data_IF_507327237582
#
_entry.id   IF_507327237582
#
_cell.length_a   1.000
_cell.length_b   1.000
_cell.length_c   1.000
_cell.angle_alpha   90.00
_cell.angle_beta   90.00
_cell.angle_gamma   90.00
#
_symmetry.space_group_name_H-M   'P 1'
#
loop_
_entity.id
_entity.type
_entity.pdbx_description
1 polymer ?
#
# COMPACT_ATOMS: atom_id res chain seq x y z
N UNK A 1 -8.08 -14.48 -6.62
CA UNK A 1 -9.55 -13.97 -5.57
C UNK A 1 -10.64 -14.28 -6.34
N UNK A 2 -11.52 -14.93 -5.59
CA UNK A 2 -12.62 -15.61 -6.39
C UNK A 2 -13.53 -14.33 -6.84
N UNK A 3 -14.13 -14.54 -7.57
CA UNK A 3 -15.37 -13.46 -7.79
C UNK A 3 -16.78 -13.43 -6.51
N UNK A 4 -16.69 -15.03 -6.55
CA UNK A 4 -17.78 -15.80 -4.96
C UNK A 4 -17.53 -14.76 -3.74
N UNK A 5 -15.95 -14.43 -3.18
CA UNK A 5 -15.93 -13.29 -1.99
C UNK A 5 -16.14 -12.21 -2.13
N UNK A 6 -16.00 -11.60 -3.13
CA UNK A 6 -16.32 -10.23 -3.65
C UNK A 6 -17.99 -9.82 -3.20
N UNK A 7 -18.61 -11.02 -4.07
CA UNK A 7 -20.24 -11.02 -3.72
C UNK A 7 -20.56 -11.12 -2.20
N UNK A 8 -19.74 -12.34 -1.97
CA UNK A 8 -20.52 -12.24 -0.48
C UNK A 8 -19.86 -11.24 0.16
N UNK A 9 -18.91 -10.95 0.44
CA UNK A 9 -17.98 -9.70 1.88
C UNK A 9 -18.13 -8.37 1.11
N UNK A 10 -18.04 -8.32 -0.20
CA UNK A 10 -18.27 -6.73 -0.94
C UNK A 10 -17.05 -6.42 -1.23
N UNK A 11 -16.19 -5.01 -1.05
CA UNK A 11 -15.20 -4.49 -1.45
C UNK A 11 -14.14 -4.65 -0.33
N UNK A 12 -15.18 -5.45 1.18
CA UNK A 12 -14.18 -5.64 2.35
C UNK A 12 -13.42 -6.95 2.20
N UNK A 13 -13.70 -7.88 0.73
CA UNK A 13 -12.98 -8.96 0.60
C UNK A 13 -11.50 -8.40 -0.10
N UNK A 14 -11.51 -7.47 -0.69
CA UNK A 14 -9.98 -6.56 -1.01
C UNK A 14 -9.15 -6.54 0.10
N UNK A 15 -9.66 -6.34 1.22
CA UNK A 15 -8.91 -5.47 2.51
C UNK A 15 -8.49 -7.45 3.17
N UNK A 16 -9.03 -8.36 3.02
CA UNK A 16 -8.62 -9.33 3.81
C UNK A 16 -8.82 -10.74 2.30
N UNK A 17 -8.68 -10.30 1.49
CA UNK A 17 -8.21 -11.33 0.51
C UNK A 17 -6.42 -11.98 0.55
N UNK A 18 -6.01 -11.22 0.71
CA UNK A 18 -4.59 -11.06 0.70
C UNK A 18 -3.95 -11.31 2.08
N UNK A 19 -2.90 -10.98 2.56
CA UNK A 19 -2.37 -10.99 3.81
C UNK A 19 -2.97 -10.02 4.70
N UNK A 20 -2.48 -9.93 6.00
CA UNK A 20 -3.07 -9.25 6.97
C UNK A 20 -2.53 -8.08 6.95
N UNK A 21 -1.52 -7.50 6.43
CA UNK A 21 -0.97 -6.52 6.10
C UNK A 21 -1.74 -5.35 4.94
N UNK A 22 -2.30 -6.06 4.31
CA UNK A 22 -3.05 -5.03 3.50
C UNK A 22 -4.27 -4.22 4.64
N UNK A 23 -4.71 -5.02 5.87
CA UNK A 23 -6.14 -4.80 6.67
C UNK A 23 -5.40 -3.38 7.81
N UNK A 24 -3.86 -3.92 8.45
CA UNK A 24 -3.23 -2.80 8.90
C UNK A 24 -2.97 -1.58 8.45
N UNK A 25 -2.59 -1.83 6.67
CA UNK A 25 -2.73 -0.14 5.88
C UNK A 25 -3.51 0.43 5.76
N UNK A 26 -4.79 -0.62 5.66
CA UNK A 26 -6.19 0.13 5.58
C UNK A 26 -6.58 0.70 6.95
N UNK A 27 -6.22 0.01 8.29
CA UNK A 27 -6.45 0.98 9.29
C UNK A 27 -5.52 2.13 9.68
N UNK A 28 -4.46 2.06 9.13
CA UNK A 28 -3.38 3.48 9.25
C UNK A 28 -4.06 4.68 8.19
N UNK A 29 -4.95 3.74 6.76
CA UNK A 29 -5.08 4.64 5.63
C UNK A 29 -6.47 5.34 6.27
N UNK A 30 -7.33 4.62 6.36
CA UNK A 30 -8.33 5.78 6.82
C UNK A 30 -8.48 6.78 7.77
N UNK A 31 -7.35 6.76 8.59
CA UNK A 31 -7.02 8.02 9.21
C UNK A 31 -6.13 9.09 8.87
N UNK A 32 -5.88 8.84 7.96
CA UNK A 32 -5.13 10.08 6.88
C UNK A 32 -5.69 10.35 5.70
N UNK A 33 -6.70 9.72 4.97
CA UNK A 33 -6.76 9.90 4.03
C UNK A 33 -8.19 10.77 4.31
N UNK A 34 -8.40 11.95 3.35
CA UNK A 34 -9.24 12.92 3.23
C UNK A 34 -10.55 12.17 2.95
N UNK A 35 -11.93 12.36 3.12
CA UNK A 35 -12.36 11.89 2.60
C UNK A 35 -13.70 13.44 2.08
N UNK A 36 -14.42 12.95 1.02
CA UNK A 36 -15.04 13.83 0.37
C UNK A 36 -14.75 14.14 -1.04
N UNK A 37 -14.84 15.25 -1.99
CA UNK A 37 -14.41 15.32 -3.35
C UNK A 37 -13.26 15.76 -3.55
N UNK A 38 -11.62 15.36 -2.88
CA UNK A 38 -10.78 14.85 -3.38
C UNK A 38 -10.19 14.41 -4.06
N UNK A 39 -8.95 14.58 -5.49
CA UNK A 39 -8.61 14.06 -5.88
C UNK A 39 -7.50 13.43 -5.75
N UNK A 40 -6.96 11.87 -5.64
CA UNK A 40 -6.20 10.79 -5.20
C UNK A 40 -5.77 10.05 -6.00
N UNK A 41 -4.49 10.13 -6.24
CA UNK A 41 -3.51 8.94 -6.73
C UNK A 41 -3.25 8.06 -6.34
N UNK A 42 -3.42 6.93 -6.47
CA UNK A 42 -3.08 5.96 -6.21
C UNK A 42 -1.71 5.24 -6.65
N UNK A 43 -0.47 5.26 -6.35
CA UNK A 43 0.87 5.31 -7.51
C UNK A 43 1.06 4.16 -6.67
N UNK A 44 0.92 2.56 -7.58
CA UNK A 44 1.01 1.29 -7.28
C UNK A 44 -0.05 0.65 -6.92
N UNK A 45 -1.05 0.82 -6.82
CA UNK A 45 -2.61 0.46 -6.80
C UNK A 45 -2.42 -0.89 -6.49
N UNK A 46 -1.50 -2.03 -7.09
CA UNK A 46 -1.93 -3.49 -7.17
C UNK A 46 -3.46 -3.96 -7.08
N UNK A 47 -3.83 -4.82 -6.23
CA UNK A 47 -5.19 -5.19 -6.51
C UNK A 47 -6.17 -4.09 -6.30
N UNK A 48 -6.10 -2.35 -6.20
CA UNK A 48 -6.65 -1.50 -5.87
C UNK A 48 -7.51 -1.50 -4.54
N UNK A 49 -7.23 -2.43 -4.17
CA UNK A 49 -8.02 -2.29 -2.57
C UNK A 49 -8.32 -0.37 -1.97
N UNK A 50 -7.15 0.08 -1.84
CA UNK A 50 -7.22 0.82 -1.52
C UNK A 50 -7.91 2.38 -2.22
N UNK A 51 -7.32 2.10 -3.85
CA UNK A 51 -8.05 2.78 -4.71
C UNK A 51 -9.87 2.58 -4.23
N UNK A 52 -10.08 1.59 -4.17
CA UNK A 52 -11.76 1.29 -3.96
C UNK A 52 -12.13 1.99 -2.54
N UNK A 53 -11.53 1.77 -1.59
CA UNK A 53 -11.42 2.49 -0.45
C UNK A 53 -11.92 4.30 -0.38
N UNK A 54 -10.52 4.56 -1.59
CA UNK A 54 -10.66 6.50 -1.44
C UNK A 54 -12.05 6.28 -2.43
N UNK A 55 -12.29 5.71 -3.58
CA UNK A 55 -13.37 5.84 -4.29
C UNK A 55 -14.75 5.98 -3.31
N UNK A 56 -14.87 4.93 -2.41
CA UNK A 56 -16.02 5.27 -1.39
C UNK A 56 -16.30 5.99 -0.73
N UNK A 57 -15.46 6.88 0.12
CA UNK A 57 -15.10 7.83 0.73
C UNK A 57 -15.51 9.14 -0.02
N UNK A 58 -15.87 9.26 -1.22
CA UNK A 58 -16.23 10.42 -1.86
C UNK A 58 -14.98 10.84 -2.70
N UNK A 59 -13.96 10.07 -3.02
CA UNK A 59 -12.28 10.76 -3.83
C UNK A 59 -12.40 10.61 -5.26
N UNK A 60 -12.46 11.46 -6.24
CA UNK A 60 -11.97 11.02 -7.37
C UNK A 60 -10.27 10.54 -7.79
N UNK A 61 -10.44 9.47 -7.80
CA UNK A 61 -9.75 8.21 -8.16
C UNK A 61 -8.92 8.02 -8.93
N UNK A 62 -7.41 8.23 -9.34
CA UNK A 62 -6.87 7.66 -10.16
C UNK A 62 -5.67 6.48 -9.64
N UNK A 63 -5.61 5.43 -10.29
CA UNK A 63 -5.03 4.49 -10.10
C UNK A 63 -3.64 3.69 -10.95
N UNK A 64 -2.70 3.98 -10.47
CA UNK A 64 -1.52 3.37 -11.31
C UNK A 64 -0.88 2.23 -11.46
N UNK A 65 -0.46 1.23 -12.18
CA UNK A 65 0.31 0.18 -12.00
C UNK A 65 0.91 -0.39 -13.18
N UNK A 66 1.98 -0.69 -13.56
CA UNK A 66 2.73 -1.28 -14.37
C UNK A 66 2.20 -2.24 -15.43
N UNK A 67 1.64 -3.44 -13.76
CA UNK A 67 1.39 -4.42 -14.55
C UNK A 67 0.12 -4.52 -15.44
N UNK A 68 -0.16 -4.62 -16.96
CA UNK A 68 -1.45 -4.46 -17.20
C UNK A 68 -2.21 -5.55 -16.84
N UNK A 69 -2.13 -6.87 -16.36
CA UNK A 69 -2.95 -7.72 -15.43
C UNK A 69 -3.05 -7.73 -14.25
N UNK A 70 -2.77 -6.77 -13.67
CA UNK A 70 -3.25 -6.42 -12.41
C UNK A 70 -4.04 -5.33 -12.27
N UNK A 71 -3.82 -4.45 -13.16
CA UNK A 71 -5.24 -3.28 -13.68
C UNK A 71 -5.97 -3.81 -14.20
N UNK A 72 -6.25 -4.64 -14.81
CA UNK A 72 -7.20 -5.54 -15.60
C UNK A 72 -8.02 -6.03 -14.17
N UNK A 73 -7.63 -6.71 -13.64
CA UNK A 73 -7.75 -7.18 -12.23
C UNK A 73 -8.28 -6.39 -11.02
N UNK A 74 -7.84 -5.15 -11.11
CA UNK A 74 -8.11 -3.94 -10.13
C UNK A 74 -9.89 -4.06 -10.49
N UNK A 75 -9.21 -3.10 -11.74
CA UNK A 75 -10.60 -2.38 -12.41
C UNK A 75 -11.95 -3.82 -12.33
N UNK A 76 -12.05 -4.90 -12.89
CA UNK A 76 -12.76 -6.00 -12.64
C UNK A 76 -13.52 -6.23 -11.00
N UNK A 77 -12.80 -6.00 -10.43
CA UNK A 77 -13.03 -6.29 -8.58
C UNK A 77 -13.65 -5.25 -8.55
N UNK A 78 -13.02 -3.52 -8.95
CA UNK A 78 -13.80 -2.24 -8.43
C UNK A 78 -15.17 -2.55 -9.09
N UNK A 79 -15.76 -2.75 -10.31
CA UNK A 79 -16.79 -3.35 -10.56
C UNK A 79 -17.79 -3.89 -9.84
N UNK A 80 -16.93 -5.55 -10.19
CA UNK A 80 -17.70 -6.32 -8.79
C UNK A 80 -18.04 -5.90 -7.63
N UNK A 81 -17.89 -4.69 -7.44
CA UNK A 81 -18.47 -4.10 -5.99
C UNK A 81 -18.88 -2.98 -6.22
N UNK A 82 -19.28 -2.61 -7.29
CA UNK A 82 -19.94 -1.45 -7.36
C UNK A 82 -19.62 0.00 -6.90
N UNK A 83 -18.11 -0.73 -7.66
CA UNK A 83 -17.48 0.94 -7.81
C UNK A 83 -16.58 1.07 -9.23
N UNK A 84 -17.62 1.95 -9.74
CA UNK A 84 -17.29 2.33 -11.01
C UNK A 84 -16.10 3.17 -11.78
N UNK A 85 -15.66 4.30 -10.66
CA UNK A 85 -15.46 5.87 -11.38
C UNK A 85 -13.64 6.04 -10.34
N UNK A 86 -13.18 5.06 -10.84
CA UNK A 86 -11.95 4.68 -10.75
C UNK A 86 -11.10 4.58 -12.05
N UNK A 87 -10.45 6.17 -12.33
CA UNK A 87 -9.41 6.01 -13.19
C UNK A 87 -8.72 5.03 -13.72
N UNK A 88 -8.08 3.93 -13.76
CA UNK A 88 -7.09 2.90 -13.75
C UNK A 88 -6.13 2.93 -15.32
N UNK A 89 -4.90 2.90 -14.91
CA UNK A 89 -3.86 3.67 -15.76
C UNK A 89 -2.95 2.39 -15.57
N UNK A 90 -2.39 2.23 -17.01
CA UNK A 90 -1.18 1.39 -16.50
C UNK A 90 0.31 2.40 -16.86
N UNK A 91 0.86 2.74 -15.89
CA UNK A 91 1.41 3.95 -16.22
C UNK A 91 2.69 2.78 -14.89
N UNK A 92 4.43 3.08 -15.62
CA UNK A 92 5.88 2.95 -15.16
C UNK A 92 5.84 3.98 -14.48
N UNK A 93 6.07 3.65 -12.89
CA UNK A 93 6.07 4.73 -11.70
C UNK A 93 7.54 5.11 -11.75
N UNK A 94 8.45 4.53 -12.99
CA UNK A 94 9.55 4.78 -12.89
C UNK A 94 9.81 6.20 -13.90
N UNK A 95 8.79 6.31 -15.30
CA UNK A 95 8.35 7.07 -15.74
C UNK A 95 7.34 8.22 -15.47
N UNK A 96 7.48 8.14 -14.40
CA UNK A 96 5.73 9.03 -13.60
C UNK A 96 6.02 10.61 -14.51
N UNK A 97 7.03 10.85 -14.26
CA UNK A 97 7.57 12.29 -15.21
C UNK A 97 6.78 13.02 -16.69
N UNK A 98 7.53 11.93 -17.37
CA UNK A 98 6.61 11.67 -18.32
C UNK A 98 4.92 11.73 -18.54
N UNK A 99 4.25 11.70 -17.36
CA UNK A 99 2.80 11.17 -17.62
C UNK A 99 1.93 12.97 -16.46
N UNK A 100 3.34 13.60 -16.21
CA UNK A 100 2.64 15.05 -15.24
C UNK A 100 1.53 15.62 -16.00
N UNK A 101 1.60 16.27 -17.31
CA UNK A 101 0.34 16.66 -17.87
C UNK A 101 -0.50 16.01 -18.00
N UNK A 102 -0.93 14.95 -18.65
CA UNK A 102 -1.95 14.01 -18.15
C UNK A 102 -2.91 14.01 -17.06
N UNK A 103 -1.72 13.62 -15.93
CA UNK A 103 -2.54 13.08 -14.62
C UNK A 103 -2.57 14.65 -13.74
N UNK A 104 -2.42 15.68 -14.03
CA UNK A 104 -2.32 17.09 -13.63
C UNK A 104 -1.86 16.61 -12.05
N UNK A 105 -2.70 17.72 -11.00
CA UNK A 105 -2.56 18.02 -9.69
C UNK A 105 -3.44 16.69 -8.89
N UNK A 106 -3.34 16.34 -7.69
CA UNK A 106 -3.86 15.73 -6.27
C UNK A 106 -3.76 16.48 -5.26
N UNK A 107 -4.87 16.61 -4.37
CA UNK A 107 -4.63 16.74 -3.10
C UNK A 107 -4.41 15.81 -2.01
N UNK A 108 -3.98 14.57 -2.66
CA UNK A 108 -3.40 13.10 -1.58
C UNK A 108 -2.94 12.40 -2.60
N UNK A 109 -1.80 11.50 -2.19
CA UNK A 109 -0.96 10.63 -3.09
C UNK A 109 -0.94 9.47 -2.03
N UNK A 110 -1.52 8.52 -2.41
CA UNK A 110 -1.05 7.16 -1.71
C UNK A 110 -0.18 6.38 -2.44
N UNK A 111 1.05 5.86 -1.61
CA UNK A 111 1.84 5.02 -2.44
C UNK A 111 2.88 4.12 -1.46
N UNK A 112 1.86 2.89 -1.04
CA UNK A 112 1.79 1.72 -0.16
C UNK A 112 2.97 0.76 -0.73
N UNK A 113 3.78 0.63 0.15
CA UNK A 113 4.79 -0.85 -0.48
C UNK A 113 5.10 -0.88 -1.74
N UNK A 114 5.76 0.08 -2.38
CA UNK A 114 5.83 0.44 -3.53
C UNK A 114 7.71 0.89 -4.25
N UNK A 115 8.03 2.10 -2.86
CA UNK A 115 9.40 2.34 -3.55
C UNK A 115 10.33 1.64 -3.68
N UNK A 116 9.81 0.45 -2.70
CA UNK A 116 10.93 -0.05 -2.39
C UNK A 116 11.35 -1.30 -3.72
N UNK A 117 10.54 -0.97 -4.73
CA UNK A 117 10.70 -1.25 -5.93
C UNK A 117 11.32 -1.11 -7.19
N UNK A 118 11.99 0.09 -7.18
CA UNK A 118 12.54 1.51 -7.41
C UNK A 118 14.04 1.88 -6.96
N UNK A 119 15.20 1.81 -7.91
CA UNK A 119 15.86 2.41 -7.05
C UNK A 119 16.30 3.35 -7.39
N UNK A 120 15.51 4.26 -8.27
CA UNK A 120 15.68 5.58 -8.54
C UNK A 120 14.41 6.12 -7.65
N UNK A 121 14.38 5.78 -6.16
CA UNK A 121 13.55 6.40 -5.50
C UNK A 121 13.16 7.29 -4.69
N UNK A 122 14.47 8.22 -5.05
CA UNK A 122 14.35 9.66 -4.35
C UNK A 122 13.73 10.21 -6.03
N UNK A 123 13.90 10.30 -6.59
CA UNK A 123 13.46 10.90 -8.05
C UNK A 123 12.14 10.31 -7.71
N UNK A 124 11.14 8.96 -7.81
CA UNK A 124 9.92 8.81 -7.79
C UNK A 124 9.36 9.75 -6.98
N UNK A 125 9.83 10.06 -5.51
CA UNK A 125 8.93 10.86 -4.43
C UNK A 125 9.01 12.14 -4.56
N UNK A 126 10.15 12.83 -5.54
CA UNK A 126 9.94 13.84 -5.94
C UNK A 126 9.10 14.24 -7.29
N UNK A 127 8.37 12.99 -8.38
CA UNK A 127 7.71 13.22 -8.93
C UNK A 127 6.48 13.12 -8.56
N UNK A 128 5.94 12.47 -7.21
CA UNK A 128 4.88 12.46 -6.67
C UNK A 128 4.88 13.78 -5.74
N UNK A 129 5.56 14.24 -5.22
CA UNK A 129 5.61 15.98 -4.65
C UNK A 129 5.34 16.69 -5.51
N UNK A 130 5.65 16.50 -6.97
CA UNK A 130 5.54 17.77 -8.08
C UNK A 130 4.10 17.40 -8.79
N UNK A 131 3.55 16.20 -8.58
CA UNK A 131 1.76 16.07 -8.52
C UNK A 131 1.05 16.45 -7.70
N UNK A 132 1.76 17.37 -6.60
CA UNK A 132 0.62 17.21 -5.18
C UNK A 132 0.13 19.13 -5.36
N UNK A 133 -0.38 19.25 -4.82
CA UNK A 133 -1.33 20.59 -5.22
C UNK A 133 -0.77 21.24 -3.64
N UNK A 134 -0.42 22.50 -3.61
CA UNK A 134 0.03 23.28 -2.44
C UNK A 134 -0.66 23.10 -1.26
N UNK A 135 -0.48 22.55 0.18
CA UNK A 135 -1.47 21.95 1.15
C UNK A 135 -1.43 20.33 0.64
N UNK A 136 -1.30 19.90 -0.14
CA UNK A 136 -1.30 17.92 -0.58
C UNK A 136 -0.48 16.92 -0.10
N UNK A 137 -1.38 15.69 -0.18
CA UNK A 137 -0.42 15.12 1.13
C UNK A 137 0.14 14.27 0.27
N UNK A 138 1.05 13.12 0.68
CA UNK A 138 1.80 12.04 0.33
C UNK A 138 1.80 11.24 1.43
N UNK A 139 0.74 10.44 1.05
CA UNK A 139 0.84 9.03 2.48
C UNK A 139 1.80 7.82 2.12
N UNK A 140 2.49 7.45 2.52
CA UNK A 140 3.68 6.98 2.13
C UNK A 140 3.71 5.61 3.40
N UNK A 141 4.35 4.24 2.59
CA UNK A 141 4.45 3.07 3.60
C UNK A 141 5.44 2.56 2.72
N UNK A 142 6.91 1.79 3.61
CA UNK A 142 7.31 0.83 2.77
C UNK A 142 8.00 0.06 3.99
N UNK A 143 8.54 -1.12 3.72
CA UNK A 143 9.26 -1.88 4.35
C UNK A 143 10.41 -1.40 5.31
N UNK A 144 9.99 -1.77 6.67
CA UNK A 144 10.96 -1.53 7.94
C UNK A 144 12.24 -2.06 7.44
N UNK A 145 13.85 -1.39 7.27
CA UNK A 145 14.66 -2.37 7.78
C UNK A 145 15.20 -2.86 8.83
N UNK A 146 14.50 -2.74 10.04
CA UNK A 146 14.90 -3.89 10.80
C UNK A 146 13.48 -4.45 11.24
N UNK A 147 12.69 -4.96 10.18
CA UNK A 147 11.73 -6.03 10.40
C UNK A 147 12.43 -7.10 9.96
N UNK A 148 11.49 -8.55 10.98
CA UNK A 148 12.00 -9.34 10.75
C UNK A 148 11.34 -9.77 8.92
N UNK A 149 12.15 -10.86 8.71
CA UNK A 149 11.77 -11.41 7.00
C UNK A 149 10.50 -12.49 7.42
N UNK A 150 9.82 -12.03 7.05
CA UNK A 150 8.39 -13.38 6.47
C UNK A 150 8.34 -14.48 6.22
N UNK A 151 9.67 -14.27 5.04
CA UNK A 151 10.07 -15.49 4.34
C UNK A 151 11.78 -15.18 4.12
N UNK A 152 12.28 -16.98 3.63
CA UNK A 152 13.76 -16.57 3.43
C UNK A 152 14.04 -16.05 2.39
N UNK A 153 13.51 -15.82 1.85
CA UNK A 153 13.43 -15.45 0.23
C UNK A 153 13.48 -14.15 0.16
N UNK A 154 13.25 -13.40 0.97
CA UNK A 154 13.52 -11.75 1.25
C UNK A 154 14.38 -11.37 1.78
N UNK A 155 15.63 -12.08 1.93
CA UNK A 155 16.82 -11.52 2.60
C UNK A 155 17.85 -10.99 1.85
N UNK A 156 17.08 -10.87 0.20
CA UNK A 156 18.34 -10.37 -0.93
C UNK A 156 17.74 -9.64 -1.91
N UNK A 157 17.96 -8.26 -1.77
CA UNK A 157 16.98 -7.61 -2.93
C UNK A 157 17.61 -7.90 -4.16
N UNK A 158 16.98 -7.52 -5.27
CA UNK A 158 16.61 -8.29 -6.33
C UNK A 158 17.83 -6.89 -7.43
N UNK A 159 18.41 -7.74 -8.35
CA UNK A 159 19.19 -6.55 -9.25
C UNK A 159 18.47 -6.50 -10.29
N UNK A 160 16.87 -6.78 -10.12
CA UNK A 160 16.24 -6.08 -11.25
C UNK A 160 14.99 -5.47 -10.32
N UNK A 161 14.83 -4.60 -11.89
CA UNK A 161 13.42 -3.75 -11.10
C UNK A 161 12.09 -4.87 -12.15
N UNK A 162 11.86 -6.21 -11.69
CA UNK A 162 10.64 -6.59 -12.35
C UNK A 162 9.26 -6.56 -11.56
N UNK A 163 9.11 -5.88 -10.91
CA UNK A 163 8.06 -5.88 -9.64
C UNK A 163 8.87 -6.80 -8.25
N UNK A 164 10.30 -6.98 -7.96
CA UNK A 164 10.86 -7.89 -6.88
C UNK A 164 11.41 -6.60 -6.46
N UNK A 165 11.67 -6.39 -4.78
CA UNK A 165 11.96 -5.70 -3.97
C UNK A 165 13.85 -5.68 -4.72
N UNK A 166 14.22 -4.11 -5.04
CA UNK A 166 15.67 -3.57 -5.08
C UNK A 166 16.41 -3.25 -3.80
N UNK A 167 15.83 -3.33 -2.64
CA UNK A 167 16.10 -3.39 -0.99
C UNK A 167 15.49 -3.62 -0.15
N UNK A 168 15.63 -3.60 0.81
CA UNK A 168 15.54 -4.31 1.94
C UNK A 168 14.45 -3.93 2.61
N UNK A 169 14.61 -2.26 2.98
CA UNK A 169 13.65 -1.58 3.04
C UNK A 169 14.08 0.01 3.70
N UNK A 170 13.59 0.79 4.59
CA UNK A 170 14.18 1.62 4.92
C UNK A 170 13.78 2.27 6.54
N UNK A 171 14.86 2.63 6.86
CA UNK A 171 14.62 3.69 8.16
C UNK A 171 13.84 4.94 8.16
N UNK A 172 13.05 5.22 9.34
CA UNK A 172 12.32 6.34 9.55
C UNK A 172 13.07 7.53 9.03
N UNK A 173 14.81 7.41 8.80
CA UNK A 173 15.39 8.71 8.77
C UNK A 173 15.63 8.65 7.41
N UNK A 174 15.44 7.65 6.75
CA UNK A 174 15.52 7.18 5.01
C UNK A 174 14.32 8.08 4.11
N UNK A 175 13.05 7.78 5.29
CA UNK A 175 12.53 8.00 4.70
C UNK A 175 11.92 9.59 4.72
N UNK A 176 12.46 9.88 6.21
CA UNK A 176 12.53 11.65 6.39
C UNK A 176 13.27 12.48 4.95
N UNK A 177 14.73 11.64 5.03
CA UNK A 177 15.54 12.21 3.64
C UNK A 177 14.65 12.17 2.33
N UNK A 178 13.74 11.41 1.92
CA UNK A 178 13.18 11.32 1.08
C UNK A 178 12.33 12.66 0.53
N UNK A 179 11.13 12.78 1.89
CA UNK A 179 10.35 13.41 1.98
C UNK A 179 10.91 14.78 1.67
N UNK A 180 12.06 15.24 2.55
CA UNK A 180 12.99 16.36 2.87
C UNK A 180 13.46 16.94 1.06
N UNK A 181 13.78 15.59 0.54
CA UNK A 181 14.42 15.99 -0.37
C UNK A 181 13.38 16.33 -1.84
N UNK A 182 11.81 16.15 -1.58
CA UNK A 182 11.15 16.17 -2.43
C UNK A 182 10.13 17.66 -2.05
N UNK A 183 10.82 18.23 -1.27
CA UNK A 183 10.13 19.58 -0.68
C UNK A 183 9.07 19.13 0.20
N UNK A 184 8.64 18.21 0.95
CA UNK A 184 7.79 18.08 2.00
C UNK A 184 7.90 18.29 3.14
N UNK A 185 6.86 19.02 4.22
CA UNK A 185 6.95 19.35 5.93
C UNK A 185 6.68 17.23 5.96
N UNK A 186 7.57 16.96 6.66
CA UNK A 186 6.59 15.10 7.32
C UNK A 186 6.06 15.79 8.89
N UNK A 187 5.04 15.65 8.67
CA UNK A 187 3.81 16.04 9.68
C UNK A 187 3.87 14.76 10.47
N UNK A 188 3.86 13.17 10.12
CA UNK A 188 3.55 12.59 11.05
C UNK A 188 4.78 11.09 10.48
N UNK A 189 4.93 10.57 11.41
CA UNK A 189 6.10 9.38 11.42
C UNK A 189 5.42 7.99 12.36
N UNK A 190 5.29 7.16 11.66
CA UNK A 190 5.22 6.10 12.75
C UNK A 190 5.46 4.62 11.43
N UNK A 191 4.71 3.18 12.25
CA UNK A 191 4.87 2.13 11.74
C UNK A 191 3.75 1.97 11.65
N UNK A 192 3.56 0.08 10.75
CA UNK A 192 2.29 -0.20 10.91
C UNK A 192 2.43 -1.83 10.47
N UNK A 193 1.78 -2.73 10.80
CA UNK A 193 2.03 -4.13 10.66
C UNK A 193 2.69 -4.52 11.47
N UNK A 194 1.97 -5.01 12.59
CA UNK A 194 2.87 -5.64 13.88
C UNK A 194 3.16 -6.94 14.07
N UNK A 195 3.28 -7.93 15.14
CA UNK A 195 3.72 -8.90 15.86
C UNK A 195 2.36 -9.74 14.99
N UNK A 196 0.86 -9.49 15.41
CA UNK A 196 -0.19 -10.37 15.35
C UNK A 196 0.01 -10.18 13.80
N UNK A 197 -0.28 -9.52 12.60
CA UNK A 197 -0.04 -9.50 11.71
C UNK A 197 0.27 -10.41 10.90
N UNK A 198 1.72 -10.00 11.08
CA UNK A 198 3.18 -10.80 10.64
C UNK A 198 2.90 -12.00 11.09
N UNK A 199 2.14 -12.63 11.97
CA UNK A 199 2.61 -13.96 12.33
C UNK A 199 1.40 -14.90 11.63
N UNK A 200 0.11 -14.60 11.64
CA UNK A 200 -0.87 -14.63 10.87
C UNK A 200 -0.37 -14.99 9.21
N UNK A 201 -0.16 -13.99 8.63
CA UNK A 201 0.61 -13.65 7.68
C UNK A 201 0.93 -15.07 6.83
N UNK A 202 2.31 -15.27 8.01
CA UNK A 202 3.53 -16.49 7.62
C UNK A 202 2.94 -17.71 8.77
N UNK A 203 1.76 -17.90 8.82
CA UNK A 203 0.85 -19.11 9.15
C UNK A 203 0.41 -19.28 7.87
N UNK A 204 -0.45 -18.47 7.53
CA UNK A 204 -1.33 -18.60 6.30
C UNK A 204 -0.25 -19.09 5.45
N UNK A 205 0.27 -18.10 4.89
CA UNK A 205 1.25 -18.87 3.61
C UNK A 205 1.73 -20.11 4.08
N UNK A 206 2.32 -20.46 5.32
CA UNK A 206 2.90 -22.06 5.52
C UNK A 206 1.92 -23.12 5.18
N UNK A 207 0.63 -22.49 5.59
CA UNK A 207 -0.74 -23.10 5.22
C UNK A 207 -1.13 -23.52 3.56
N UNK A 208 -1.09 -22.40 3.11
CA UNK A 208 -1.41 -22.34 1.70
C UNK A 208 -0.16 -23.03 0.82
N UNK A 209 1.29 -22.48 1.12
CA UNK A 209 1.96 -23.91 0.40
C UNK A 209 1.65 -25.31 1.06
N UNK A 210 1.19 -25.78 1.77
CA UNK A 210 0.72 -27.19 2.59
C UNK A 210 -0.32 -27.60 1.81
N UNK A 211 -1.61 -26.66 1.94
CA UNK A 211 -2.74 -26.97 1.71
C UNK A 211 -3.91 -26.78 0.50
N UNK A 212 -2.82 -25.54 0.26
CA UNK A 212 -3.53 -24.64 -1.22
C UNK A 212 -3.85 -23.09 -0.50
N UNK A 213 -4.30 -22.77 -1.22
CA UNK A 213 -4.85 -20.84 -1.55
C UNK A 213 -6.03 -21.18 -0.28
N UNK A 214 -7.04 -21.72 -0.44
CA UNK A 214 -8.70 -21.57 0.21
C UNK A 214 -8.54 -22.21 0.85
N UNK A 215 -7.88 -23.16 1.69
CA UNK A 215 -7.81 -23.96 3.38
C UNK A 215 -6.98 -23.19 3.99
N UNK A 216 -5.93 -22.26 3.34
CA UNK A 216 -4.69 -21.69 4.15
C UNK A 216 -5.35 -20.58 4.78
N UNK A 217 -6.10 -19.64 3.76
CA UNK A 217 -6.95 -18.50 4.02
C UNK A 217 -8.04 -18.66 5.13
N UNK A 218 -9.06 -19.90 4.18
CA UNK A 218 -10.04 -19.82 5.69
C UNK A 218 -9.54 -20.48 7.21
N UNK A 219 -8.28 -21.12 7.16
CA UNK A 219 -7.83 -21.45 8.21
C UNK A 219 -7.49 -20.25 9.07
N UNK A 220 -6.90 -19.31 8.60
CA UNK A 220 -6.57 -18.04 9.54
C UNK A 220 -7.64 -16.89 9.48
N UNK A 221 -8.71 -16.80 9.08
CA UNK A 221 -9.98 -16.18 8.64
C UNK A 221 -10.37 -15.44 10.36
N UNK A 222 -10.43 -16.23 11.08
CA UNK A 222 -10.69 -15.93 12.53
C UNK A 222 -9.75 -15.41 13.00
N UNK A 223 -8.49 -15.69 12.92
CA UNK A 223 -7.38 -14.92 13.56
C UNK A 223 -7.41 -13.35 12.78
N UNK A 224 -7.75 -12.77 11.62
CA UNK A 224 -7.74 -11.54 11.27
C UNK A 224 -8.65 -10.72 12.22
N UNK A 225 -9.40 -11.32 13.18
CA UNK A 225 -9.84 -10.34 14.71
C UNK A 225 -8.83 -9.97 15.13
N UNK A 226 -7.71 -10.70 15.48
CA UNK A 226 -6.79 -10.20 16.41
C UNK A 226 -6.08 -9.09 15.80
N UNK A 227 -6.33 -8.90 14.62
CA UNK A 227 -5.41 -7.60 14.20
C UNK A 227 -5.57 -5.99 15.28
N UNK A 228 -7.24 -6.29 15.57
CA UNK A 228 -7.14 -5.02 16.55
C UNK A 228 -6.72 -4.60 17.64
N UNK A 229 -5.70 -6.34 17.92
CA UNK A 229 -5.01 -6.13 19.27
C UNK A 229 -3.24 -5.89 18.75
N UNK A 230 -3.13 -5.92 17.56
CA UNK A 230 -1.46 -6.17 16.76
C UNK A 230 -0.78 -4.94 16.98
N UNK A 231 -1.02 -3.36 17.44
CA UNK A 231 -0.44 -2.20 17.73
C UNK A 231 -0.29 -2.74 19.36
N UNK A 232 -0.97 -2.62 20.37
CA UNK A 232 -0.56 -3.10 21.95
C UNK A 232 0.21 -4.11 22.28
N UNK A 233 0.00 -5.11 21.30
CA UNK A 233 1.25 -6.70 21.58
C UNK A 233 2.41 -6.28 20.82
N UNK A 234 2.44 -5.79 20.08
CA UNK A 234 3.21 -5.46 19.03
C UNK A 234 4.73 -4.67 20.03
N UNK A 235 3.69 -3.72 20.85
CA UNK A 235 4.77 -2.83 22.21
C UNK A 235 4.89 -3.73 23.02
N UNK A 236 4.14 -3.92 23.51
CA UNK A 236 4.41 -5.18 24.96
C UNK A 236 5.46 -5.93 24.49
N UNK A 237 5.58 -6.65 23.52
CA UNK A 237 6.78 -7.35 23.27
C UNK A 237 7.99 -7.12 22.68
N UNK A 238 7.78 -5.44 22.12
CA UNK A 238 8.83 -5.14 21.44
C UNK A 238 9.12 -5.94 20.39
N UNK A 239 8.07 -6.14 19.52
CA UNK A 239 8.79 -6.90 18.72
C UNK A 239 8.69 -5.99 17.22
N UNK A 240 9.86 -6.18 16.31
CA UNK A 240 9.81 -5.09 15.34
C UNK A 240 8.30 -4.80 14.48
N UNK A 241 8.18 -3.79 13.42
CA UNK A 241 6.87 -3.58 13.13
C UNK A 241 7.52 -4.13 11.43
N UNK A 242 6.91 -4.24 10.31
CA UNK A 242 7.13 -4.67 9.18
C UNK A 242 7.05 -3.12 8.22
N UNK A 243 6.32 -2.54 8.68
CA UNK A 243 6.54 -1.28 7.77
C UNK A 243 6.76 -0.09 8.55
N UNK A 244 7.29 0.65 7.86
CA UNK A 244 7.66 2.33 8.30
C UNK A 244 6.14 2.89 7.69
N UNK A 245 5.88 4.38 8.31
CA UNK A 245 4.99 4.81 7.27
C UNK A 245 5.28 6.45 7.62
N UNK A 246 4.43 7.56 6.59
CA UNK A 246 5.11 8.64 6.44
C UNK A 246 4.02 9.41 6.44
N UNK A 247 3.70 10.81 6.78
CA UNK A 247 2.80 11.60 6.05
C UNK A 247 3.73 12.84 5.65
N UNK A 248 3.84 13.56 4.54
CA UNK A 248 4.05 14.41 4.09
C UNK A 248 3.43 15.27 3.24
N UNK A 249 3.77 16.88 3.34
CA UNK A 249 2.73 17.76 3.15
C UNK A 249 3.55 18.52 2.20
N UNK A 250 2.50 19.04 1.06
CA UNK A 250 3.90 19.92 0.15
C UNK A 250 3.53 20.94 1.37
N UNK A 251 3.85 22.26 0.99
CA UNK A 251 4.33 23.60 1.69
C UNK A 251 3.21 24.46 0.77
N UNK A 252 2.30 25.75 1.07
CA UNK A 252 1.28 26.23 0.46
C UNK A 252 2.14 27.20 -0.34
#
# INVERSE_FOLDING_TARGET
>A
MSDALLRVFGWFALLIHGDTCVLDRWIWLRRHLRAGRVRTFDAGCGNGAFSVYAARVGNEVVAASFAAAEQEAARRRAQLVGVSDIDFRIIDLRELDAHHEELGQFDQIICFETIEHVRADRELVRSLARLLTPGGRLLLTAPFDGHRPLYSEERFPSDLEDGSHVRYGYSREQLRELARDADLEVVEEGFVTGVVSQKVTDLMRRLTVRFGLAPGWLAVLPLRALVLLDAPLTRFLRYPYLSVTLVGVKPA
#
